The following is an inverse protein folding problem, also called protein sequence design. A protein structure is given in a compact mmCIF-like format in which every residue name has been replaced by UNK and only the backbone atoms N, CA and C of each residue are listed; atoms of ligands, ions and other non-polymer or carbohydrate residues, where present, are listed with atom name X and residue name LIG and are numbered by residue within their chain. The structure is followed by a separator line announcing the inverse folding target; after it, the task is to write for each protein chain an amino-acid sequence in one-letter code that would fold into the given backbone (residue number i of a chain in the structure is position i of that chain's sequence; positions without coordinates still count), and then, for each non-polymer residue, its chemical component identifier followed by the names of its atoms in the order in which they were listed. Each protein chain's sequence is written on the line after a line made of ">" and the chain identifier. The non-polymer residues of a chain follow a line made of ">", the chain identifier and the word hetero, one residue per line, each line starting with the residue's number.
data_IF_645522762336
#
_entry.id   IF_645522762336
#
_cell.length_a   1.000
_cell.length_b   1.000
_cell.length_c   1.000
_cell.angle_alpha   90.00
_cell.angle_beta   90.00
_cell.angle_gamma   90.00
#
_symmetry.space_group_name_H-M   'P 1'
#
loop_
_entity.id
_entity.type
_entity.pdbx_description
1 polymer ?
#
# COMPACT_ATOMS: atom_id res chain seq x y z
N UNK A 1 8.55 2.34 -22.92
CA UNK A 1 8.39 1.15 -21.72
C UNK A 1 9.23 1.58 -20.50
N UNK A 2 8.77 2.49 -19.39
CA UNK A 2 10.01 2.12 -18.51
C UNK A 2 9.69 1.04 -17.69
N UNK A 3 10.48 0.49 -17.53
CA UNK A 3 10.49 -1.08 -16.32
C UNK A 3 9.88 -0.83 -15.66
N UNK A 4 9.20 -2.38 -14.91
CA UNK A 4 8.63 -2.23 -13.63
C UNK A 4 9.43 -1.58 -12.31
N UNK A 5 10.96 -2.14 -12.51
CA UNK A 5 11.59 -2.04 -11.96
C UNK A 5 11.96 -0.23 -11.56
N UNK A 6 12.48 0.00 -12.66
CA UNK A 6 11.94 1.85 -12.67
C UNK A 6 11.19 2.47 -11.96
N UNK A 7 10.06 2.35 -12.27
CA UNK A 7 8.51 2.74 -11.58
C UNK A 7 8.54 2.32 -10.19
N UNK A 8 9.15 1.06 -9.63
CA UNK A 8 8.67 1.07 -8.26
C UNK A 8 10.14 1.32 -7.64
N UNK A 9 10.86 1.34 -8.15
CA UNK A 9 12.17 2.75 -7.41
C UNK A 9 11.62 3.94 -7.11
N UNK A 10 10.91 4.82 -8.07
CA UNK A 10 10.38 6.14 -8.11
C UNK A 10 9.34 5.75 -7.25
N UNK A 11 8.31 4.90 -6.87
CA UNK A 11 7.01 5.34 -6.52
C UNK A 11 7.23 4.87 -5.10
N UNK A 12 8.37 3.81 -4.65
CA UNK A 12 8.50 3.82 -3.00
C UNK A 12 9.28 4.95 -2.37
N UNK A 13 10.01 5.82 -2.92
CA UNK A 13 10.29 6.72 -2.62
C UNK A 13 9.85 8.36 -2.48
N UNK A 14 8.70 8.08 -3.18
CA UNK A 14 7.68 9.54 -3.29
C UNK A 14 6.92 9.46 -1.84
N UNK A 15 6.96 10.60 -1.42
CA UNK A 15 6.09 11.03 -0.12
C UNK A 15 4.58 11.04 -0.67
N UNK A 16 3.71 10.92 0.62
CA UNK A 16 2.48 10.81 0.52
C UNK A 16 1.75 11.94 0.51
N UNK A 17 0.79 12.13 -0.73
CA UNK A 17 -0.12 13.61 -0.62
C UNK A 17 -0.89 13.85 0.25
N UNK A 18 -0.35 15.29 1.58
CA UNK A 18 -0.98 16.17 2.72
C UNK A 18 -2.59 15.29 2.80
N UNK A 19 -3.50 15.13 2.55
CA UNK A 19 -4.49 14.28 2.99
C UNK A 19 -4.64 13.13 3.71
N UNK A 20 -3.88 12.44 3.03
CA UNK A 20 -3.35 10.94 4.00
C UNK A 20 -2.94 10.93 5.06
N UNK A 21 -2.27 12.13 5.48
CA UNK A 21 -1.45 12.34 6.92
C UNK A 21 -0.49 11.43 6.90
N UNK A 22 0.10 11.04 6.46
CA UNK A 22 1.63 10.17 5.94
C UNK A 22 3.02 11.25 5.66
N UNK A 23 3.39 11.57 6.87
CA UNK A 23 4.58 12.84 6.77
C UNK A 23 6.10 12.34 6.37
N UNK A 24 6.33 10.59 6.11
CA UNK A 24 7.63 9.76 5.78
C UNK A 24 7.71 8.63 6.02
N UNK A 25 6.76 7.80 6.15
CA UNK A 25 6.41 6.61 5.51
C UNK A 25 5.76 6.61 4.00
N UNK A 26 6.35 5.64 3.17
CA UNK A 26 5.57 5.46 2.02
C UNK A 26 4.49 4.66 1.73
N UNK A 27 3.39 4.87 1.21
CA UNK A 27 1.93 4.39 1.14
C UNK A 27 2.40 3.31 0.42
N UNK A 28 3.31 3.27 -0.88
CA UNK A 28 3.04 1.93 -1.88
C UNK A 28 3.31 0.71 -1.54
N UNK A 29 4.59 0.81 -0.70
CA UNK A 29 4.42 -0.77 -0.13
C UNK A 29 3.35 -1.64 0.64
N UNK A 30 2.88 -0.71 1.35
CA UNK A 30 1.51 -1.15 2.05
C UNK A 30 0.52 -1.37 0.83
N UNK A 31 0.52 -0.76 -0.45
CA UNK A 31 -1.05 -1.01 -1.17
C UNK A 31 -0.11 -2.34 -1.82
N UNK A 32 0.84 -2.76 -2.16
CA UNK A 32 1.13 -3.57 -3.59
C UNK A 32 1.12 -4.92 -1.90
N UNK A 33 1.54 -4.32 -0.33
CA UNK A 33 1.56 -5.81 0.38
C UNK A 33 -0.22 -6.32 0.73
N UNK A 34 -0.98 -5.06 0.86
CA UNK A 34 -2.21 -5.34 0.86
C UNK A 34 -3.23 -6.19 -0.38
N UNK A 35 -2.38 -5.71 -1.50
CA UNK A 35 -3.06 -6.09 -2.83
C UNK A 35 -2.46 -7.48 -2.99
N UNK A 36 -1.69 -7.84 -2.77
CA UNK A 36 -0.87 -9.57 -2.51
C UNK A 36 -1.91 -10.16 -1.50
N UNK A 37 -1.85 -9.92 -0.60
CA UNK A 37 -2.88 -10.48 0.46
C UNK A 37 -4.05 -10.92 0.08
N UNK A 38 -4.82 -9.69 -0.51
CA UNK A 38 -5.94 -9.60 -0.75
C UNK A 38 -6.24 -10.66 -1.84
N UNK A 39 -5.32 -10.92 -2.68
CA UNK A 39 -5.39 -12.03 -4.01
C UNK A 39 -5.00 -13.05 -3.54
N UNK A 40 -4.53 -13.47 -2.72
CA UNK A 40 -4.22 -14.97 -1.60
C UNK A 40 -5.37 -15.22 -0.79
N UNK A 41 -6.42 -14.17 -0.17
CA UNK A 41 -6.99 -14.79 0.29
C UNK A 41 -8.55 -14.91 -0.96
N UNK A 42 -8.60 -14.49 -1.84
CA UNK A 42 -9.35 -14.78 -3.26
C UNK A 42 -9.13 -16.19 -3.88
N UNK A 43 -7.94 -16.47 -3.80
CA UNK A 43 -7.32 -17.52 -4.26
C UNK A 43 -7.59 -18.49 -3.65
N UNK A 44 -7.30 -18.65 -2.25
CA UNK A 44 -7.30 -19.54 -1.26
C UNK A 44 -8.36 -19.56 -0.49
N UNK A 45 -9.19 -18.71 -0.13
CA UNK A 45 -10.85 -18.73 0.52
C UNK A 45 -12.00 -18.10 0.07
N UNK A 46 -11.45 -17.88 -1.50
CA UNK A 46 -12.64 -17.06 -1.98
C UNK A 46 -13.03 -15.76 -1.36
N UNK A 47 -12.37 -15.03 -0.50
CA UNK A 47 -12.87 -13.82 0.07
C UNK A 47 -12.34 -12.72 -0.83
N UNK A 48 -13.36 -11.75 -1.74
CA UNK A 48 -13.15 -10.48 -2.02
C UNK A 48 -13.21 -9.54 -1.02
N UNK A 49 -12.35 -8.40 -1.60
CA UNK A 49 -12.65 -7.04 -0.86
C UNK A 49 -12.61 -5.79 -1.50
N UNK A 50 -13.28 -4.66 -1.06
CA UNK A 50 -13.19 -3.53 -2.09
C UNK A 50 -12.05 -2.94 -1.86
N UNK A 51 -11.62 -2.49 -3.25
CA UNK A 51 -10.59 -1.24 -3.15
C UNK A 51 -10.97 -0.69 -2.33
N UNK A 52 -11.61 0.13 -1.89
CA UNK A 52 -11.49 1.23 -0.80
C UNK A 52 -11.38 0.47 0.55
N UNK A 53 -11.66 -0.04 0.98
CA UNK A 53 -11.22 -1.25 2.07
C UNK A 53 -9.66 -1.24 2.19
N UNK A 54 -8.83 -1.74 0.92
CA UNK A 54 -7.51 -2.29 0.86
C UNK A 54 -6.95 -0.78 0.54
N UNK A 55 -7.34 0.38 0.08
CA UNK A 55 -6.84 1.41 0.35
C UNK A 55 -6.76 1.94 1.86
N UNK A 56 -7.51 1.91 2.71
CA UNK A 56 -8.23 2.44 3.97
C UNK A 56 -6.99 1.42 4.74
N UNK A 57 -6.83 0.41 4.22
CA UNK A 57 -6.07 -0.69 5.48
C UNK A 57 -4.71 -0.13 5.13
N UNK A 58 -4.45 0.23 4.01
CA UNK A 58 -3.03 0.17 3.75
C UNK A 58 -2.46 1.78 4.04
N UNK A 59 -3.50 2.71 4.50
CA UNK A 59 -3.13 4.35 5.00
C UNK A 59 -3.34 3.86 6.09
N UNK A 60 -3.91 3.12 7.40
CA UNK A 60 -3.99 2.90 8.28
C UNK A 60 -2.81 2.10 9.24
N UNK A 61 -2.05 1.60 8.09
CA UNK A 61 -1.03 -0.07 8.53
C UNK A 61 0.23 1.26 8.35
N UNK A 62 0.28 1.92 7.74
CA UNK A 62 1.43 2.97 6.79
C UNK A 62 1.44 3.78 8.18
N UNK A 63 0.81 4.54 8.49
CA UNK A 63 0.41 5.65 9.68
C UNK A 63 0.69 5.29 11.06
N UNK A 64 0.24 3.84 11.46
CA UNK A 64 1.03 2.42 12.45
C UNK A 64 2.38 2.83 12.52
N UNK A 65 2.76 2.35 11.40
CA UNK A 65 4.15 2.25 11.04
C UNK A 65 4.72 3.43 11.24
N UNK A 66 4.59 4.66 10.96
CA UNK A 66 5.21 6.20 11.31
C UNK A 66 5.10 6.36 12.30
N UNK A 67 4.32 6.26 12.89
CA UNK A 67 4.18 6.69 14.78
C UNK A 67 4.95 5.43 15.71
N UNK A 68 5.22 4.19 15.42
CA UNK A 68 6.13 3.58 16.06
C UNK A 68 7.16 3.52 15.79
N UNK A 69 7.60 4.46 15.13
CA UNK A 69 9.51 4.74 14.48
C UNK A 69 9.82 6.17 14.76
#
# INVERSE_FOLDING_TARGET
>A
LENLRDWLTAFVKSPSLPPVGLLSSPLIPWLLWNLWTARNKLVFEGKSFLEEDIISKSIVEAKAWEEAN
#
